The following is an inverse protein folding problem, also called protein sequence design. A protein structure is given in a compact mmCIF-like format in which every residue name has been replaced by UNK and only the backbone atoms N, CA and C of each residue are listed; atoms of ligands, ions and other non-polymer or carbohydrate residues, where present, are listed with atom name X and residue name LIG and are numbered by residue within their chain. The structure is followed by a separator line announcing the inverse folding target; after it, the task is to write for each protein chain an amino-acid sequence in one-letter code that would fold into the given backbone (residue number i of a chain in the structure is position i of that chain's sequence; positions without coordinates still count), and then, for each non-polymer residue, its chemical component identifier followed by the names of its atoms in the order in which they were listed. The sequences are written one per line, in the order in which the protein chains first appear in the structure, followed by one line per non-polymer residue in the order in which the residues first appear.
data_IF_213373076100
#
_entry.id   IF_213373076100
#
_cell.length_a   1.000
_cell.length_b   1.000
_cell.length_c   1.000
_cell.angle_alpha   90.00
_cell.angle_beta   90.00
_cell.angle_gamma   90.00
#
_symmetry.space_group_name_H-M   'P 1'
#
loop_
_entity.id
_entity.type
_entity.pdbx_description
1 polymer ?
#
# COMPACT_ATOMS: atom_id res chain seq x y z
N UNK A 1 -16.70 4.56 20.54
CA UNK A 1 -17.73 4.92 19.18
C UNK A 1 -17.38 4.86 18.11
N UNK A 2 -15.88 5.12 17.96
CA UNK A 2 -15.41 5.38 16.51
C UNK A 2 -15.30 4.34 15.44
N UNK A 3 -15.37 2.82 16.19
CA UNK A 3 -14.98 1.39 15.06
C UNK A 3 -16.52 1.24 14.90
N UNK A 4 -17.68 1.69 15.79
CA UNK A 4 -18.95 1.26 15.08
C UNK A 4 -19.23 2.15 14.34
N UNK A 5 -19.08 3.19 14.18
CA UNK A 5 -19.76 4.28 12.75
C UNK A 5 -18.93 3.80 11.30
N UNK A 6 -17.62 3.67 11.40
CA UNK A 6 -17.05 2.28 10.32
C UNK A 6 -17.53 1.22 9.87
N UNK A 7 -18.28 0.19 11.05
CA UNK A 7 -18.70 -0.80 11.20
C UNK A 7 -20.19 -0.51 10.38
N UNK A 8 -20.87 0.21 9.92
CA UNK A 8 -21.94 0.68 8.94
C UNK A 8 -21.36 0.92 7.76
N UNK A 9 -21.93 0.32 6.80
CA UNK A 9 -22.18 0.68 5.41
C UNK A 9 -22.80 2.08 4.80
N UNK A 10 -22.43 2.91 5.32
CA UNK A 10 -23.25 4.36 5.33
C UNK A 10 -21.69 4.83 4.26
N UNK A 11 -22.39 5.20 3.04
CA UNK A 11 -21.80 6.41 2.08
C UNK A 11 -20.59 7.85 3.47
N UNK A 12 -21.24 8.28 3.79
CA UNK A 12 -20.80 9.01 4.63
C UNK A 12 -19.76 8.54 5.22
N UNK A 13 -19.51 7.52 5.91
CA UNK A 13 -17.93 6.87 6.15
C UNK A 13 -17.21 7.20 5.29
N UNK A 14 -16.90 7.17 3.78
CA UNK A 14 -15.94 7.83 3.05
C UNK A 14 -15.64 9.16 3.07
N UNK A 15 -16.45 10.26 3.58
CA UNK A 15 -16.09 11.68 3.51
C UNK A 15 -15.62 11.81 5.53
N UNK A 16 -15.79 11.06 6.55
CA UNK A 16 -15.36 10.85 7.48
C UNK A 16 -14.20 10.22 7.33
N UNK A 17 -13.49 9.40 6.50
CA UNK A 17 -12.48 9.02 6.02
C UNK A 17 -11.20 9.86 5.81
N UNK A 18 -11.70 10.76 4.61
CA UNK A 18 -10.95 12.30 4.32
C UNK A 18 -10.82 12.87 4.71
N UNK A 19 -12.06 13.20 6.16
CA UNK A 19 -11.01 14.00 7.03
C UNK A 19 -10.84 13.51 8.24
N UNK A 20 -10.63 12.37 8.49
CA UNK A 20 -9.43 11.38 9.12
C UNK A 20 -7.95 11.93 8.85
N UNK A 21 -8.01 11.63 7.39
CA UNK A 21 -6.80 11.75 7.45
C UNK A 21 -5.97 12.96 6.99
N UNK A 22 -7.09 14.35 6.89
CA UNK A 22 -6.48 15.21 7.18
C UNK A 22 -6.19 15.80 7.99
N UNK A 23 -6.94 15.45 9.23
CA UNK A 23 -6.54 15.84 10.81
C UNK A 23 -5.92 15.09 11.06
N UNK A 24 -5.55 13.67 10.98
CA UNK A 24 -4.10 13.31 10.99
C UNK A 24 -2.70 13.50 10.76
N UNK A 25 -2.78 14.26 9.50
CA UNK A 25 -1.33 14.91 8.82
C UNK A 25 -1.50 16.02 9.21
N UNK A 26 -2.14 16.73 10.42
CA UNK A 26 -1.97 18.00 10.43
C UNK A 26 -0.41 18.62 11.13
N UNK A 27 -0.02 17.54 12.53
CA UNK A 27 1.35 17.20 13.14
C UNK A 27 2.42 17.30 11.78
N UNK A 28 1.93 17.12 10.41
CA UNK A 28 3.28 17.45 9.35
C UNK A 28 3.72 18.58 8.93
N UNK A 29 2.74 19.46 9.19
CA UNK A 29 3.20 20.63 8.68
C UNK A 29 4.30 21.50 9.86
N UNK A 30 4.40 20.89 11.07
CA UNK A 30 5.43 21.06 11.58
C UNK A 30 6.67 20.70 11.95
N UNK A 31 6.41 19.21 11.20
CA UNK A 31 7.81 18.09 11.37
C UNK A 31 8.22 18.26 9.96
N UNK A 32 9.89 18.54 9.45
CA UNK A 32 10.55 18.41 8.46
C UNK A 32 11.27 16.96 8.13
N UNK A 33 10.97 16.41 7.11
CA UNK A 33 11.41 14.92 7.12
C UNK A 33 12.32 15.27 5.61
N UNK A 34 13.56 15.15 6.02
CA UNK A 34 14.16 14.83 4.35
C UNK A 34 14.13 13.41 3.71
N UNK A 35 13.91 13.41 2.27
CA UNK A 35 13.53 12.70 1.87
C UNK A 35 14.62 12.46 0.36
N UNK A 36 14.96 11.22 0.28
CA UNK A 36 16.32 11.40 -0.93
C UNK A 36 15.05 10.80 -1.95
N UNK A 37 15.53 11.62 -3.16
CA UNK A 37 15.19 10.75 -4.40
C UNK A 37 16.12 10.89 -5.24
N UNK A 38 16.07 9.41 -5.72
CA UNK A 38 16.61 8.87 -6.39
C UNK A 38 16.62 9.84 -8.28
N UNK A 39 18.03 10.11 -8.49
CA UNK A 39 17.61 11.32 -9.39
C UNK A 39 16.95 10.28 -10.51
N UNK A 40 17.56 9.29 -10.94
CA UNK A 40 16.83 8.26 -11.99
C UNK A 40 15.29 8.33 -11.93
N UNK A 41 14.43 8.20 -10.79
CA UNK A 41 13.06 8.02 -11.06
C UNK A 41 12.25 9.11 -11.42
N UNK A 42 11.38 7.88 -12.18
CA UNK A 42 10.27 8.73 -12.93
C UNK A 42 9.75 9.97 -12.30
N UNK A 43 9.61 9.73 -11.13
CA UNK A 43 9.11 10.76 -10.00
C UNK A 43 10.34 12.16 -10.22
N UNK A 44 11.18 12.04 -9.81
CA UNK A 44 12.51 13.13 -10.09
C UNK A 44 12.34 14.19 -11.38
N UNK A 45 11.41 13.38 -12.34
CA UNK A 45 11.09 14.27 -13.66
C UNK A 45 9.63 14.80 -13.60
N UNK A 46 8.80 14.10 -13.28
CA UNK A 46 7.38 14.95 -13.31
C UNK A 46 7.57 15.43 -11.92
N UNK A 47 7.65 15.04 -10.82
CA UNK A 47 6.81 15.33 -9.21
C UNK A 47 8.14 15.96 -8.55
N UNK A 48 9.15 15.97 -9.04
CA UNK A 48 10.37 17.00 -7.97
C UNK A 48 9.61 18.67 -7.54
N UNK A 49 8.75 19.19 -8.19
CA UNK A 49 8.23 19.96 -8.01
C UNK A 49 7.26 20.15 -7.06
N UNK A 50 6.82 18.99 -6.48
CA UNK A 50 5.70 18.54 -5.24
C UNK A 50 6.77 19.31 -4.59
N UNK A 51 7.86 18.83 -3.93
CA UNK A 51 9.05 19.30 -3.10
C UNK A 51 9.42 20.45 -2.51
N UNK A 52 9.09 21.75 -2.97
CA UNK A 52 9.35 22.97 -2.81
C UNK A 52 8.46 23.43 -1.83
N UNK A 53 7.40 23.46 -1.55
CA UNK A 53 6.57 23.98 -0.31
C UNK A 53 5.92 22.84 0.69
N UNK A 54 6.83 22.70 1.84
CA UNK A 54 6.57 21.68 2.90
C UNK A 54 5.02 21.58 3.20
N UNK A 55 4.16 22.46 3.07
CA UNK A 55 2.73 22.96 3.74
C UNK A 55 1.52 22.13 2.19
N UNK A 56 2.26 22.60 0.73
CA UNK A 56 1.76 21.67 0.19
C UNK A 56 1.81 20.39 -0.14
N UNK A 57 3.07 19.69 0.50
CA UNK A 57 3.85 18.26 0.37
C UNK A 57 2.35 17.91 0.94
N UNK A 58 2.38 18.19 2.74
CA UNK A 58 1.97 17.30 3.48
C UNK A 58 0.16 17.40 3.19
N UNK A 59 -0.21 18.59 2.46
CA UNK A 59 -1.83 18.98 2.17
C UNK A 59 -2.12 17.57 0.77
N UNK A 60 -1.02 17.84 -0.25
CA UNK A 60 -1.32 16.77 -1.42
C UNK A 60 -1.07 15.43 -0.23
N UNK A 61 -0.33 14.91 0.33
CA UNK A 61 -0.39 13.38 0.93
C UNK A 61 -1.33 12.88 1.83
N UNK A 62 -1.94 13.95 2.32
CA UNK A 62 -2.93 13.88 3.61
C UNK A 62 -4.39 13.01 2.45
N UNK A 63 -4.33 14.23 1.29
CA UNK A 63 -5.44 13.70 0.15
C UNK A 63 -5.54 13.07 -0.21
N UNK A 64 -4.24 12.21 -0.71
CA UNK A 64 -3.65 10.80 -1.68
C UNK A 64 -4.25 9.79 -0.56
N UNK A 65 -3.66 9.69 0.30
CA UNK A 65 -3.50 8.72 1.08
C UNK A 65 -5.13 8.79 1.72
N UNK A 66 -6.20 9.58 2.08
CA UNK A 66 -7.43 9.27 2.14
C UNK A 66 -8.18 8.71 0.87
N UNK A 67 -8.12 9.22 -0.43
CA UNK A 67 -8.59 9.50 -1.30
C UNK A 67 -8.17 7.32 -1.99
N UNK A 68 -6.97 7.42 -1.40
CA UNK A 68 -6.47 5.62 -1.19
C UNK A 68 -6.80 4.79 -0.75
N UNK A 69 -7.43 5.45 0.99
CA UNK A 69 -8.05 4.38 1.90
C UNK A 69 -9.64 4.14 1.58
N UNK A 70 -9.81 5.39 0.51
CA UNK A 70 -11.67 5.11 0.15
C UNK A 70 -11.33 3.92 -1.07
N UNK A 71 -10.68 4.09 -2.39
CA UNK A 71 -10.74 3.29 -3.10
C UNK A 71 -10.16 1.64 -2.71
N UNK A 72 -9.18 1.56 -1.81
CA UNK A 72 -9.39 0.26 -0.91
C UNK A 72 -10.04 -0.12 -0.25
N UNK A 73 -11.17 0.50 0.44
CA UNK A 73 -12.59 0.48 0.85
C UNK A 73 -13.63 -0.17 -0.11
N UNK A 74 -13.43 0.60 -1.46
CA UNK A 74 -14.26 0.29 -2.24
C UNK A 74 -13.68 -0.96 -3.14
N UNK A 75 -12.58 -1.43 -3.43
CA UNK A 75 -12.07 -2.85 -3.71
C UNK A 75 -12.79 -3.84 -3.11
N UNK A 76 -12.37 -3.80 -1.40
CA UNK A 76 -12.84 -4.82 -0.70
C UNK A 76 -14.39 -5.12 -0.44
N UNK A 77 -14.96 -3.92 -0.19
CA UNK A 77 -16.39 -3.65 -0.11
C UNK A 77 -17.14 -4.79 -1.49
N UNK A 78 -16.60 -3.97 -2.11
CA UNK A 78 -16.93 -4.78 -4.04
C UNK A 78 -17.19 -6.02 -4.37
N UNK A 79 -16.41 -6.98 -3.50
CA UNK A 79 -15.66 -8.18 -3.46
C UNK A 79 -16.80 -9.13 -2.81
N UNK A 80 -16.92 -8.16 -1.50
CA UNK A 80 -17.60 -8.51 -0.09
C UNK A 80 -16.80 -9.17 0.86
N UNK A 81 -15.51 -9.05 0.58
CA UNK A 81 -14.26 -9.65 1.16
C UNK A 81 -14.72 -9.88 2.89
N UNK A 82 -14.93 -8.53 3.59
CA UNK A 82 -15.32 -8.77 4.85
C UNK A 82 -16.47 -8.84 5.07
N UNK A 83 -17.70 -9.47 6.05
CA UNK A 83 -18.48 -9.67 6.38
C UNK A 83 -19.34 -8.59 6.66
N UNK A 84 -20.57 -8.26 6.04
CA UNK A 84 -21.01 -6.83 6.31
C UNK A 84 -20.46 -5.85 5.85
N UNK A 85 -20.45 -4.99 4.92
CA UNK A 85 -20.07 -4.05 3.74
C UNK A 85 -19.64 -2.84 5.24
N UNK A 86 -17.96 -2.76 5.28
CA UNK A 86 -17.55 -2.59 6.32
C UNK A 86 -16.63 -1.12 5.81
N UNK A 87 -16.30 0.11 6.76
CA UNK A 87 -15.52 1.22 6.10
C UNK A 87 -14.07 0.95 7.26
N UNK A 88 -13.98 -0.01 7.85
CA UNK A 88 -12.89 -0.30 8.90
C UNK A 88 -11.67 -0.41 7.68
N UNK A 89 -11.37 -0.71 6.77
CA UNK A 89 -10.29 -1.21 5.80
C UNK A 89 -10.06 0.54 5.52
N UNK A 90 -10.29 1.29 5.22
CA UNK A 90 -9.97 2.71 4.88
C UNK A 90 -9.68 3.39 6.08
N UNK A 91 -10.39 3.02 7.53
CA UNK A 91 -9.92 3.54 8.86
C UNK A 91 -8.31 2.96 9.26
N UNK A 92 -8.18 1.61 8.98
CA UNK A 92 -6.95 1.21 9.45
C UNK A 92 -5.73 1.64 8.27
N UNK A 93 -5.85 1.69 7.05
CA UNK A 93 -5.11 2.23 5.87
C UNK A 93 -4.97 3.68 6.63
N UNK A 94 -6.13 4.82 6.77
CA UNK A 94 -5.11 6.12 7.32
C UNK A 94 -4.32 6.10 8.74
N UNK A 95 -4.84 5.24 9.63
CA UNK A 95 -4.34 5.08 10.67
C UNK A 95 -3.17 4.44 10.22
N UNK A 96 -2.64 3.73 9.79
CA UNK A 96 -1.30 3.29 9.43
C UNK A 96 -0.67 4.07 8.69
N UNK A 97 -1.09 4.74 7.80
CA UNK A 97 0.08 6.39 6.90
C UNK A 97 0.21 7.14 8.26
N UNK A 98 -0.71 7.58 8.74
CA UNK A 98 -0.54 8.44 10.40
C UNK A 98 0.17 8.23 11.39
N UNK A 99 0.71 6.97 11.17
CA UNK A 99 1.33 5.80 12.27
C UNK A 99 2.85 6.78 13.07
N UNK A 100 3.62 7.30 12.03
CA UNK A 100 4.52 8.47 12.75
C UNK A 100 5.45 9.44 11.50
N UNK A 101 5.60 10.94 12.56
CA UNK A 101 6.09 11.94 11.85
C UNK A 101 7.05 11.93 10.83
N UNK A 102 7.92 10.72 10.76
CA UNK A 102 8.51 10.60 9.58
C UNK A 102 7.58 10.18 8.01
N UNK A 103 6.44 9.80 8.03
CA UNK A 103 5.32 9.26 6.68
C UNK A 103 4.52 10.66 6.97
N UNK A 104 4.52 11.83 7.26
CA UNK A 104 3.60 12.64 7.38
C UNK A 104 4.30 13.99 6.19
N UNK A 105 4.35 13.19 5.37
CA UNK A 105 5.23 14.27 4.22
C UNK A 105 5.07 13.33 3.04
N UNK A 106 4.70 14.21 1.97
CA UNK A 106 4.96 13.40 0.50
C UNK A 106 6.15 12.74 0.42
N UNK A 107 6.12 11.50 0.11
CA UNK A 107 6.59 10.50 -0.60
C UNK A 107 6.68 9.93 -1.72
N UNK A 108 7.55 9.37 -2.68
CA UNK A 108 7.21 8.37 -3.59
C UNK A 108 6.36 7.15 -3.63
N UNK A 109 6.54 6.64 -2.13
CA UNK A 109 5.90 5.41 -1.94
C UNK A 109 4.63 5.46 -1.80
N UNK A 110 3.90 6.82 -1.02
CA UNK A 110 2.92 6.68 -1.17
C UNK A 110 2.01 6.40 -2.69
N UNK A 111 2.90 7.12 -3.85
CA UNK A 111 2.47 7.18 -4.58
C UNK A 111 2.29 5.99 -5.40
N UNK A 112 3.44 5.09 -5.00
CA UNK A 112 3.77 3.57 -5.52
C UNK A 112 2.10 3.11 -4.70
N UNK A 113 2.18 3.09 -3.82
CA UNK A 113 0.99 2.49 -3.26
C UNK A 113 -0.56 3.11 -3.82
N UNK A 114 -0.70 3.63 -4.27
CA UNK A 114 -2.01 4.08 -5.61
C UNK A 114 -1.24 2.40 -6.71
N UNK A 115 -0.53 2.02 -7.25
CA UNK A 115 -0.22 1.70 -8.03
C UNK A 115 -0.48 0.30 -7.55
N UNK A 116 -0.33 -0.63 -6.25
CA UNK A 116 -0.56 -1.40 -5.55
C UNK A 116 -1.47 -1.73 -5.70
N UNK A 117 -2.40 -0.78 -5.22
CA UNK A 117 -3.96 -0.84 -4.90
C UNK A 117 -4.67 -1.02 -6.17
N UNK A 118 -4.05 -0.79 -7.20
CA UNK A 118 -4.79 -0.57 -9.09
C UNK A 118 -4.25 -2.42 -9.12
N UNK A 119 -3.37 -2.52 -8.75
CA UNK A 119 -2.86 -4.39 -8.96
C UNK A 119 -3.46 -4.75 -8.43
N UNK A 120 -3.72 -5.02 -6.63
CA UNK A 120 -5.10 -5.68 -6.37
C UNK A 120 -6.29 -5.35 -6.69
N UNK A 121 -6.88 -3.98 -7.08
CA UNK A 121 -8.05 -4.51 -7.68
C UNK A 121 -7.86 -5.06 -9.33
N UNK A 122 -7.50 -5.10 -10.29
CA UNK A 122 -6.69 -5.94 -10.91
C UNK A 122 -6.95 -7.64 -10.75
N UNK A 123 -6.41 -8.03 -9.68
CA UNK A 123 -5.80 -9.21 -9.32
C UNK A 123 -7.25 -10.09 -8.54
N UNK A 124 -8.40 -8.91 -8.33
CA UNK A 124 -9.47 -9.54 -7.44
C UNK A 124 -10.86 -9.41 -8.64
N UNK A 125 -10.21 -8.31 -10.07
CA UNK A 125 -11.04 -8.60 -11.30
C UNK A 125 -10.68 -10.18 -11.84
N UNK A 126 -10.22 -9.95 -12.02
CA UNK A 126 -9.28 -11.50 -12.69
C UNK A 126 -9.83 -12.89 -12.12
N UNK A 127 -10.44 -12.70 -11.09
CA UNK A 127 -11.46 -14.15 -10.21
C UNK A 127 -12.96 -13.47 -10.91
N UNK A 128 -13.43 -12.45 -10.71
CA UNK A 128 -14.74 -12.67 -10.95
C UNK A 128 -15.56 -12.12 -12.36
N UNK A 129 -14.06 -11.92 -13.39
CA UNK A 129 -14.88 -11.61 -14.69
C UNK A 129 -13.86 -12.24 -15.62
N UNK A 130 -14.59 -12.53 -16.59
CA UNK A 130 -14.65 -13.29 -18.01
C UNK A 130 -13.22 -12.69 -18.93
N UNK A 131 -13.30 -11.30 -18.97
CA UNK A 131 -12.36 -10.85 -20.04
C UNK A 131 -11.13 -10.71 -19.29
N UNK A 132 -10.17 -11.61 -19.12
CA UNK A 132 -9.26 -11.61 -18.22
C UNK A 132 -8.34 -10.39 -18.90
N UNK A 133 -8.11 -10.28 -20.42
CA UNK A 133 -6.78 -10.46 -21.00
C UNK A 133 -6.33 -8.55 -20.63
N UNK A 134 -7.43 -7.41 -20.72
CA UNK A 134 -7.24 -6.09 -20.54
C UNK A 134 -7.22 -5.93 -18.78
N UNK A 135 -7.18 -6.94 -17.93
CA UNK A 135 -6.79 -6.95 -16.56
C UNK A 135 -5.14 -7.15 -16.50
N UNK A 136 -5.00 -8.23 -17.26
CA UNK A 136 -3.61 -9.04 -17.19
C UNK A 136 -2.61 -7.89 -17.92
N UNK A 137 -2.86 -7.07 -18.80
CA UNK A 137 -2.14 -5.93 -19.35
C UNK A 137 -1.62 -4.99 -18.29
N UNK A 138 -3.22 -4.25 -18.05
CA UNK A 138 -3.00 -2.83 -16.78
C UNK A 138 -2.31 -3.42 -15.76
N UNK A 139 -2.23 -4.58 -14.74
CA UNK A 139 -1.63 -5.17 -13.87
C UNK A 139 -0.67 -5.07 -14.29
N UNK A 140 0.23 -5.64 -15.47
CA UNK A 140 1.28 -5.91 -15.57
C UNK A 140 1.64 -4.21 -15.84
N UNK A 141 1.04 -3.19 -16.55
CA UNK A 141 1.43 -1.85 -16.60
C UNK A 141 1.44 -1.40 -15.78
N UNK A 142 0.61 -1.25 -14.58
CA UNK A 142 0.40 -0.71 -13.40
C UNK A 142 2.11 -1.05 -12.18
N UNK A 143 2.66 -2.20 -12.46
CA UNK A 143 3.72 -2.78 -12.12
C UNK A 143 4.88 -2.36 -12.38
N UNK A 144 4.87 -1.93 -13.95
CA UNK A 144 5.83 -1.28 -14.59
C UNK A 144 6.04 -0.03 -14.23
N UNK A 145 4.78 0.77 -14.32
CA UNK A 145 5.04 2.07 -13.92
C UNK A 145 5.46 2.31 -12.37
N UNK A 146 4.83 1.46 -11.67
CA UNK A 146 5.40 2.03 -9.83
C UNK A 146 6.48 1.45 -9.88
N UNK A 147 7.30 0.48 -10.86
CA UNK A 147 8.76 0.04 -10.36
C UNK A 147 9.50 1.42 -11.16
N UNK A 148 9.23 2.13 -12.34
CA UNK A 148 9.76 3.08 -12.40
C UNK A 148 10.18 3.96 -11.64
N UNK A 149 9.27 4.52 -10.54
CA UNK A 149 9.24 5.12 -9.68
C UNK A 149 10.19 4.82 -8.33
N UNK A 150 9.45 3.30 -7.75
CA UNK A 150 10.73 2.20 -6.88
C UNK A 150 10.72 1.27 -7.61
N UNK A 151 12.03 0.58 -7.61
CA UNK A 151 12.22 0.00 -8.51
C UNK A 151 11.90 -1.82 -7.95
N UNK A 152 12.05 -1.98 -6.46
CA UNK A 152 11.62 -2.70 -5.78
C UNK A 152 9.83 -3.76 -6.12
N UNK A 153 9.22 -2.56 -6.45
CA UNK A 153 8.01 -2.87 -6.85
C UNK A 153 8.01 -3.73 -7.77
N UNK A 154 8.81 -4.22 -8.82
CA UNK A 154 8.93 -5.25 -9.84
C UNK A 154 9.10 -6.73 -9.00
N UNK A 155 9.35 -7.30 -8.05
CA UNK A 155 8.65 -8.19 -7.04
C UNK A 155 7.11 -8.28 -6.99
N UNK A 156 6.72 -7.49 -7.67
CA UNK A 156 5.07 -7.50 -8.00
C UNK A 156 4.79 -8.67 -9.16
N UNK A 157 6.04 -8.65 -9.81
CA UNK A 157 5.41 -9.37 -11.32
C UNK A 157 5.24 -10.65 -11.26
N UNK A 158 6.54 -11.18 -10.75
CA UNK A 158 6.05 -13.01 -10.52
C UNK A 158 4.90 -13.21 -9.82
N UNK A 159 4.11 -12.19 -8.53
CA UNK A 159 3.06 -12.87 -7.84
C UNK A 159 2.11 -12.21 -9.00
N UNK A 160 1.90 -11.78 -9.95
CA UNK A 160 1.07 -11.77 -10.90
C UNK A 160 0.32 -12.90 -11.51
N UNK A 161 1.83 -13.48 -11.92
CA UNK A 161 2.23 -14.82 -12.53
C UNK A 161 1.62 -16.31 -11.83
N UNK A 162 1.89 -16.23 -10.75
CA UNK A 162 1.26 -16.72 -9.40
C UNK A 162 -0.38 -16.65 -9.35
N UNK A 163 -1.01 -15.49 -9.03
CA UNK A 163 -2.01 -15.01 -8.94
C UNK A 163 -3.09 -15.32 -10.05
N UNK A 164 -2.16 -15.24 -11.24
CA UNK A 164 -2.83 -15.57 -12.56
C UNK A 164 -3.11 -17.14 -12.40
N UNK A 165 -2.28 -17.86 -12.41
CA UNK A 165 -2.32 -19.38 -12.64
C UNK A 165 -3.13 -19.98 -11.38
N UNK A 166 -3.06 -19.36 -10.28
CA UNK A 166 -4.00 -19.56 -9.17
C UNK A 166 -5.63 -19.70 -9.36
N UNK A 167 -6.09 -18.72 -9.90
CA UNK A 167 -7.31 -17.59 -10.08
C UNK A 167 -7.92 -18.61 -11.19
N UNK A 168 -7.08 -19.05 -12.47
CA UNK A 168 -7.41 -19.21 -14.09
C UNK A 168 -6.67 -20.16 -14.29
N UNK A 169 -7.07 -20.97 -15.21
CA UNK A 169 -6.00 -22.11 -15.99
C UNK A 169 -5.13 -21.58 -16.55
N UNK A 170 -3.98 -21.70 -16.38
CA UNK A 170 -2.56 -21.13 -16.93
C UNK A 170 -2.58 -21.29 -19.03
N UNK A 171 -2.55 -19.59 -19.00
CA UNK A 171 -2.40 -19.71 -21.04
C UNK A 171 -1.69 -19.07 -21.19
N UNK A 172 -0.26 -19.71 -21.81
CA UNK A 172 1.18 -19.23 -22.72
C UNK A 172 0.49 -17.32 -22.93
N UNK A 173 -0.31 -17.50 -23.34
CA UNK A 173 -1.12 -15.84 -24.13
C UNK A 173 -1.07 -15.01 -22.74
N UNK A 174 -1.45 -15.64 -21.41
CA UNK A 174 -1.84 -14.51 -20.78
C UNK A 174 -1.08 -13.93 -19.89
N UNK A 175 0.28 -15.08 -20.22
CA UNK A 175 1.41 -14.72 -19.66
C UNK A 175 2.52 -13.24 -20.38
N UNK A 176 2.44 -14.08 -21.83
CA UNK A 176 2.67 -13.45 -22.14
C UNK A 176 2.30 -11.53 -22.46
N UNK A 177 0.37 -11.40 -22.23
CA UNK A 177 0.00 -10.19 -22.36
C UNK A 177 0.20 -8.83 -21.35
N UNK A 178 0.78 -9.66 -19.99
CA UNK A 178 0.80 -10.08 -18.66
C UNK A 178 2.59 -9.00 -18.98
N UNK A 179 3.51 -9.80 -19.59
CA UNK A 179 4.82 -8.97 -19.69
C UNK A 179 4.96 -8.03 -20.61
N UNK A 180 4.12 -8.07 -21.78
CA UNK A 180 3.97 -6.50 -22.45
C UNK A 180 3.72 -5.78 -21.81
N UNK A 181 2.67 -5.74 -20.89
CA UNK A 181 2.25 -4.71 -20.12
C UNK A 181 3.15 -4.07 -19.09
N UNK A 182 4.22 -4.99 -18.51
CA UNK A 182 4.99 -4.50 -17.57
C UNK A 182 6.17 -4.18 -18.61
N UNK A 183 6.56 -4.11 -19.53
CA UNK A 183 7.57 -3.74 -20.40
C UNK A 183 7.48 -2.63 -21.14
N UNK A 184 6.54 -2.17 -21.23
CA UNK A 184 5.95 -0.91 -22.10
C UNK A 184 6.24 0.33 -21.71
N UNK A 185 5.96 0.14 -19.91
CA UNK A 185 6.46 1.94 -19.51
C UNK A 185 8.19 1.96 -19.55
N UNK A 186 8.76 0.63 -19.30
CA UNK A 186 10.44 0.80 -19.47
C UNK A 186 10.57 0.68 -21.05
N UNK A 187 10.15 0.86 -21.97
CA UNK A 187 10.23 0.98 -23.39
C UNK A 187 10.23 2.41 -23.80
N UNK A 188 9.01 2.68 -23.39
CA UNK A 188 9.13 4.28 -23.17
C UNK A 188 9.87 5.22 -22.19
N UNK A 189 10.00 4.44 -21.08
CA UNK A 189 11.28 5.69 -20.15
C UNK A 189 12.32 5.50 -20.80
N UNK A 190 13.05 4.29 -21.63
CA UNK A 190 14.21 4.21 -21.82
C UNK A 190 14.52 4.86 -23.05
N UNK A 191 13.34 4.87 -23.99
CA UNK A 191 13.32 6.13 -25.60
C UNK A 191 12.90 7.46 -24.68
N UNK A 192 13.03 7.61 -23.81
CA UNK A 192 12.44 9.17 -22.78
C UNK A 192 14.16 9.82 -22.70
N UNK A 193 14.98 8.95 -22.04
CA UNK A 193 16.19 8.61 -21.33
C UNK A 193 17.23 8.85 -22.69
N UNK A 194 17.30 8.30 -23.73
CA UNK A 194 17.65 8.19 -24.86
C UNK A 194 17.73 9.37 -25.69
N UNK A 195 16.34 10.30 -25.85
CA UNK A 195 15.87 11.64 -26.67
C UNK A 195 16.64 12.47 -25.63
N UNK A 196 16.83 12.59 -24.34
CA UNK A 196 16.91 13.63 -23.36
C UNK A 196 19.15 13.51 -23.32
N UNK A 197 19.21 12.79 -24.47
CA UNK A 197 21.01 12.47 -23.93
C UNK A 197 21.55 12.13 -22.46
N UNK A 198 19.89 11.23 -21.64
CA UNK A 198 20.90 10.73 -20.21
C UNK A 198 21.44 9.56 -20.12
N UNK A 199 21.30 9.14 -21.21
CA UNK A 199 21.63 7.41 -21.28
C UNK A 199 22.77 7.06 -20.84
N UNK A 200 24.27 8.29 -20.39
CA UNK A 200 25.34 8.47 -20.21
C UNK A 200 25.82 8.16 -18.98
N UNK A 201 24.58 8.92 -18.63
CA UNK A 201 24.44 9.53 -16.76
C UNK A 201 23.48 7.97 -15.63
N UNK A 202 23.09 7.24 -16.42
CA UNK A 202 22.31 6.41 -15.71
C UNK A 202 22.71 4.55 -15.94
N UNK A 203 23.22 4.75 -14.94
CA UNK A 203 23.53 3.21 -14.98
C UNK A 203 22.49 2.16 -14.40
N UNK A 204 21.61 1.35 -14.69
CA UNK A 204 20.60 0.51 -14.91
C UNK A 204 20.47 0.06 -13.38
N UNK A 205 21.62 -0.50 -13.43
CA UNK A 205 22.41 -1.51 -12.49
C UNK A 205 22.16 -0.68 -11.35
N UNK A 206 22.74 0.34 -11.09
CA UNK A 206 22.49 1.47 -9.61
C UNK A 206 21.28 1.69 -9.52
N UNK A 207 20.64 1.83 -10.87
CA UNK A 207 18.85 2.48 -10.46
C UNK A 207 18.07 1.56 -9.76
N UNK A 208 18.49 -0.70 -9.98
CA UNK A 208 17.87 -1.36 -9.60
C UNK A 208 18.24 -1.26 -7.87
N UNK A 209 19.13 -1.04 -8.00
CA UNK A 209 20.18 -1.84 -6.06
C UNK A 209 20.01 -0.74 -5.45
N UNK A 210 20.47 0.93 -5.67
CA UNK A 210 20.42 2.01 -4.76
C UNK A 210 19.31 2.95 -4.89
N UNK A 211 18.28 2.23 -5.21
CA UNK A 211 16.88 2.92 -5.04
C UNK A 211 16.61 3.35 -3.53
N UNK A 212 17.21 4.20 -3.08
CA UNK A 212 16.81 4.62 -1.53
C UNK A 212 16.17 6.03 -1.19
N UNK A 213 15.12 5.76 -0.94
CA UNK A 213 13.78 6.98 -1.17
C UNK A 213 13.76 7.34 0.43
N UNK A 214 14.19 6.69 1.51
CA UNK A 214 14.67 7.54 2.73
C UNK A 214 15.69 7.27 3.36
N UNK A 215 16.67 8.44 3.87
CA UNK A 215 17.71 8.30 4.18
C UNK A 215 17.66 7.62 5.96
N UNK A 216 18.64 6.72 6.11
CA UNK A 216 18.62 6.14 7.73
C UNK A 216 18.96 6.78 8.43
N UNK A 217 17.99 6.95 9.06
CA UNK A 217 17.13 8.29 10.25
C UNK A 217 17.44 7.20 11.46
N UNK A 218 17.58 7.68 12.59
CA UNK A 218 18.38 6.98 14.13
C UNK A 218 16.34 7.09 14.48
N UNK A 219 16.05 5.56 14.71
CA UNK A 219 14.80 5.59 15.07
C UNK A 219 14.48 5.68 16.67
N UNK A 220 13.69 6.68 16.91
CA UNK A 220 13.52 6.90 18.74
C UNK A 220 12.99 5.38 19.37
N UNK A 221 13.39 5.47 20.74
CA UNK A 221 12.77 4.49 21.17
C UNK A 221 11.00 4.17 21.48
N UNK A 222 11.11 5.44 21.13
CA UNK A 222 9.32 5.71 21.14
C UNK A 222 8.99 4.41 19.81
N UNK A 223 9.30 4.54 18.63
CA UNK A 223 8.94 4.05 17.90
C UNK A 223 8.49 2.56 17.53
N UNK A 224 9.85 2.15 19.03
CA UNK A 224 9.85 0.63 19.06
C UNK A 224 8.61 0.00 19.68
N UNK A 225 8.11 0.96 20.59
CA UNK A 225 6.73 0.02 21.36
C UNK A 225 5.74 0.40 20.40
N UNK A 226 5.78 1.53 19.36
CA UNK A 226 4.64 1.59 18.63
C UNK A 226 4.56 0.25 17.68
N UNK A 227 5.63 -0.17 16.85
CA UNK A 227 5.88 -1.27 15.91
C UNK A 227 5.59 -2.41 16.82
N UNK A 228 6.16 -2.84 18.14
CA UNK A 228 5.90 -3.66 18.40
C UNK A 228 4.14 -4.06 18.84
N UNK A 229 3.56 -3.17 19.25
CA UNK A 229 2.32 -3.07 19.48
C UNK A 229 0.99 -3.82 18.10
N UNK A 230 1.79 -2.54 17.03
CA UNK A 230 1.32 -3.66 15.74
C UNK A 230 2.02 -4.74 15.28
N UNK A 231 3.31 -5.18 15.92
CA UNK A 231 3.04 -6.57 15.04
C UNK A 231 2.82 -7.46 16.00
N UNK A 232 2.28 -7.32 17.30
CA UNK A 232 1.57 -8.20 18.00
C UNK A 232 -0.11 -8.31 17.12
N UNK A 233 -0.72 -7.11 16.78
CA UNK A 233 -1.64 -7.10 16.25
C UNK A 233 -1.82 -7.85 15.26
N UNK A 234 -0.89 -7.28 14.22
CA UNK A 234 -0.91 -8.12 13.09
C UNK A 234 -0.24 -9.76 13.35
N UNK A 235 0.25 -10.08 14.42
CA UNK A 235 0.59 -11.79 14.28
C UNK A 235 -1.36 -12.22 14.59
N UNK A 236 -1.76 -11.22 15.54
CA UNK A 236 -3.30 -12.21 15.73
C UNK A 236 -3.97 -11.74 14.54
N UNK A 237 -4.30 -10.87 13.90
CA UNK A 237 -5.00 -10.93 13.05
C UNK A 237 -4.90 -11.84 11.57
N UNK A 238 -2.97 -12.17 11.57
CA UNK A 238 -2.97 -13.21 10.22
C UNK A 238 -3.34 -14.51 11.04
N UNK A 239 -3.31 -14.58 12.41
CA UNK A 239 -3.78 -16.02 13.57
C UNK A 239 -5.38 -16.05 12.99
N UNK A 240 -6.02 -15.47 13.15
CA UNK A 240 -6.92 -15.29 13.25
C UNK A 240 -8.10 -15.30 11.44
N UNK A 241 -7.29 -15.13 10.63
CA UNK A 241 -7.55 -15.41 9.44
C UNK A 241 -7.19 -16.65 9.12
N UNK A 242 -5.91 -17.46 9.14
CA UNK A 242 -5.28 -19.07 8.89
C UNK A 242 -6.67 -19.70 9.69
N UNK A 243 -7.12 -19.33 10.86
CA UNK A 243 -8.00 -20.54 11.91
C UNK A 243 -9.15 -20.14 11.12
N UNK A 244 -9.68 -19.45 10.35
CA UNK A 244 -11.31 -18.67 10.08
C UNK A 244 -11.16 -18.81 8.15
N UNK A 245 -10.09 -19.38 8.04
CA UNK A 245 -9.77 -19.64 6.12
C UNK A 245 -10.63 -20.38 5.21
N UNK A 246 -10.86 -21.82 6.48
CA UNK A 246 -11.46 -23.09 5.92
C UNK A 246 -12.93 -22.69 6.18
N UNK A 247 -13.69 -21.79 6.85
CA UNK A 247 -14.75 -21.39 7.61
C UNK A 247 -15.35 -20.38 6.21
N UNK A 248 -14.57 -19.81 5.42
CA UNK A 248 -14.82 -18.72 4.38
C UNK A 248 -15.07 -19.51 3.20
N UNK A 249 -16.36 -18.87 2.44
CA UNK A 249 -16.59 -19.42 1.05
C UNK A 249 -15.39 -19.56 -0.09
N UNK A 250 -15.44 -20.19 -1.04
CA UNK A 250 -14.35 -20.62 -1.75
C UNK A 250 -14.11 -19.12 -2.39
N UNK A 251 -14.65 -18.43 -2.60
CA UNK A 251 -14.03 -17.07 -3.34
C UNK A 251 -13.59 -15.88 -2.39
N UNK A 252 -13.97 -15.82 -1.45
CA UNK A 252 -13.73 -15.11 -0.40
C UNK A 252 -12.49 -15.68 0.10
N UNK A 253 -11.86 -16.73 0.64
CA UNK A 253 -11.06 -17.69 0.54
C UNK A 253 -9.77 -17.62 -0.22
N UNK A 254 -9.77 -17.76 -1.87
CA UNK A 254 -9.29 -17.22 -2.56
C UNK A 254 -8.80 -15.88 -2.40
N UNK A 255 -9.49 -15.08 -2.43
CA UNK A 255 -9.15 -13.75 -2.18
C UNK A 255 -7.79 -12.71 -0.63
N UNK A 256 -8.34 -13.81 0.25
CA UNK A 256 -7.42 -13.66 1.22
C UNK A 256 -5.86 -14.30 1.03
N UNK A 257 -6.15 -15.70 0.30
CA UNK A 257 -4.91 -15.74 -0.46
C UNK A 257 -3.62 -14.80 -1.02
N UNK A 258 -4.48 -14.63 -1.85
CA UNK A 258 -3.93 -13.12 -2.45
C UNK A 258 -3.56 -12.47 -1.72
N UNK A 259 -3.75 -11.62 -0.58
CA UNK A 259 -3.68 -10.85 0.10
C UNK A 259 -2.58 -11.07 0.96
N UNK A 260 -2.67 -12.49 1.21
CA UNK A 260 -1.64 -13.12 2.06
C UNK A 260 -0.42 -13.08 0.90
N UNK A 261 -0.52 -13.80 -0.39
CA UNK A 261 0.89 -13.76 -1.16
C UNK A 261 0.98 -12.09 -1.10
N UNK A 262 0.63 -11.30 -1.42
CA UNK A 262 0.89 -9.78 -1.53
C UNK A 262 1.77 -9.44 -0.55
N UNK A 263 1.09 -9.49 0.69
CA UNK A 263 2.16 -9.00 2.23
C UNK A 263 3.59 -10.12 1.65
N UNK A 264 3.56 -10.96 1.31
CA UNK A 264 4.82 -11.90 1.04
C UNK A 264 5.73 -11.28 0.28
N UNK A 265 5.35 -10.69 -0.95
CA UNK A 265 6.12 -10.71 -1.99
C UNK A 265 6.66 -8.70 -1.19
N UNK A 266 5.81 -8.03 -1.14
CA UNK A 266 5.93 -6.75 -0.49
C UNK A 266 7.27 -7.15 0.46
N UNK A 267 7.36 -7.96 1.65
CA UNK A 267 8.20 -8.21 2.65
C UNK A 267 9.30 -8.41 1.88
N UNK A 268 9.37 -9.07 0.54
CA UNK A 268 10.39 -9.82 -0.35
C UNK A 268 11.73 -8.31 -1.02
N UNK A 269 10.69 -7.18 -1.07
CA UNK A 269 11.08 -5.88 -0.99
C UNK A 269 12.47 -5.49 -0.54
N UNK A 270 12.95 -5.89 1.00
CA UNK A 270 13.70 -5.75 1.28
C UNK A 270 15.30 -6.29 0.84
N UNK A 271 14.90 -7.34 0.35
CA UNK A 271 16.38 -8.04 0.05
C UNK A 271 16.66 -7.37 -1.66
N UNK A 272 16.28 -6.03 -1.83
CA UNK A 272 16.57 -5.56 -3.13
C UNK A 272 17.37 -4.22 -2.34
N UNK A 273 16.76 -3.78 -1.02
CA UNK A 273 17.12 -2.26 -0.72
C UNK A 273 16.74 -2.24 1.15
N UNK A 274 17.61 -3.04 1.70
CA UNK A 274 17.68 -2.53 3.02
C UNK A 274 17.56 -1.80 4.42
N UNK A 275 17.72 -0.61 3.31
CA UNK A 275 18.00 0.78 4.44
C UNK A 275 16.41 1.24 4.13
N UNK A 276 15.47 0.40 3.39
CA UNK A 276 14.15 0.99 2.49
C UNK A 276 13.20 0.37 3.94
N UNK A 277 13.17 0.57 4.72
CA UNK A 277 12.63 -0.08 5.87
C UNK A 277 11.14 0.83 6.13
N UNK A 278 11.29 2.17 5.99
CA UNK A 278 10.36 2.73 5.93
C UNK A 278 9.74 2.57 4.84
N UNK A 279 10.00 2.49 3.69
CA UNK A 279 9.24 2.32 2.30
C UNK A 279 7.95 0.96 2.31
N UNK A 280 8.87 0.01 3.16
CA UNK A 280 8.25 -1.20 3.08
C UNK A 280 7.19 -1.11 4.18
N UNK A 281 7.07 -0.54 5.16
CA UNK A 281 5.67 0.05 5.90
C UNK A 281 5.02 0.44 5.43
N UNK A 282 5.15 1.86 4.21
CA UNK A 282 4.14 2.24 4.17
C UNK A 282 3.18 1.40 2.49
N UNK A 283 4.45 0.32 1.92
CA UNK A 283 3.67 -0.47 1.23
C UNK A 283 2.83 -1.93 2.10
N UNK A 284 3.26 -2.19 3.12
CA UNK A 284 2.59 -2.70 4.06
C UNK A 284 1.52 -2.54 4.49
N UNK A 285 1.19 -1.18 4.56
CA UNK A 285 -0.46 -0.26 5.45
C UNK A 285 -1.05 -1.36 4.20
N UNK A 286 -1.08 -1.43 2.58
CA UNK A 286 -2.47 -1.88 2.32
C UNK A 286 -2.89 -3.20 2.50
N UNK A 287 -1.96 -4.30 2.38
CA UNK A 287 -2.74 -5.46 3.23
C UNK A 287 -3.13 -5.22 4.13
N UNK A 288 -2.07 -4.85 5.32
CA UNK A 288 -2.42 -4.80 6.87
C UNK A 288 -3.33 -3.98 7.08
N UNK A 289 -4.02 -3.22 6.65
CA UNK A 289 -5.27 -2.76 6.76
C UNK A 289 -6.51 -3.37 6.39
N UNK A 290 -6.18 -4.27 5.88
CA UNK A 290 -7.25 -5.22 5.44
C UNK A 290 -7.69 -6.21 6.19
N UNK A 291 -6.45 -7.22 6.31
CA UNK A 291 -6.17 -8.32 8.09
C UNK A 291 -6.52 -7.36 8.79
N UNK A 292 -6.04 -6.10 9.19
CA UNK A 292 -6.72 -5.51 10.85
C UNK A 292 -7.89 -5.03 10.26
N UNK A 293 -8.58 -4.81 9.34
CA UNK A 293 -9.64 -4.69 9.41
C UNK A 293 -10.92 -5.92 9.92
N UNK A 294 -10.41 -7.08 9.11
CA UNK A 294 -11.02 -8.11 9.34
C UNK A 294 -11.10 -8.83 10.80
N UNK A 295 -9.81 -8.80 11.23
CA UNK A 295 -9.77 -9.07 12.52
C UNK A 295 -10.98 -8.29 13.70
N UNK A 296 -10.99 -6.68 12.93
CA UNK A 296 -11.97 -6.09 14.06
C UNK A 296 -13.07 -5.98 13.88
N UNK A 297 -13.74 -6.72 12.67
CA UNK A 297 -14.88 -7.35 12.23
C UNK A 297 -15.19 -8.27 12.70
N UNK A 298 -14.21 -9.11 13.08
CA UNK A 298 -15.18 -10.77 13.79
C UNK A 298 -15.02 -10.77 15.28
N UNK A 299 -14.64 -9.19 15.86
CA UNK A 299 -14.74 -9.06 17.34
C UNK A 299 -16.12 -8.57 17.56
N UNK A 300 -16.58 -9.56 18.21
CA UNK A 300 -18.51 -10.12 19.48
C UNK A 300 -18.50 -8.34 19.99
N UNK A 301 -17.58 -8.45 21.11
CA UNK A 301 -17.54 -7.37 21.50
C UNK A 301 -17.09 -6.12 21.52
N UNK A 302 -18.17 -4.86 21.52
CA UNK A 302 -17.99 -3.25 20.66
C UNK A 302 -16.69 -2.46 21.69
N UNK A 303 -16.85 -2.97 23.12
CA UNK A 303 -16.07 -2.09 23.90
C UNK A 303 -14.59 -2.80 24.14
N UNK A 304 -14.23 -4.07 23.44
CA UNK A 304 -13.00 -4.78 23.40
C UNK A 304 -12.56 -4.42 22.08
N UNK A 305 -13.08 -3.90 20.87
CA UNK A 305 -12.17 -3.43 19.67
C UNK A 305 -12.29 -2.23 20.19
N UNK A 306 -12.85 -1.45 20.60
CA UNK A 306 -12.86 0.04 20.94
C UNK A 306 -11.46 0.45 21.97
N UNK A 307 -11.57 -0.69 22.53
CA UNK A 307 -10.00 -0.75 23.97
C UNK A 307 -9.10 -0.93 23.03
N UNK A 308 -8.75 -2.12 22.37
CA UNK A 308 -7.79 -2.13 21.03
C UNK A 308 -7.38 -0.41 20.14
N UNK A 309 -8.25 -0.25 19.27
CA UNK A 309 -8.42 0.67 18.77
C UNK A 309 -7.36 2.16 19.40
N UNK A 310 -7.96 2.17 20.94
CA UNK A 310 -7.54 3.36 21.28
C UNK A 310 -6.11 3.08 22.32
N UNK A 311 -6.07 1.93 22.18
CA UNK A 311 -3.89 1.64 22.47
C UNK A 311 -3.69 1.91 21.57
N UNK A 312 -4.23 1.80 20.04
CA UNK A 312 -3.13 2.01 18.91
C UNK A 312 -2.92 3.65 18.70
N UNK A 313 -4.22 4.18 18.42
CA UNK A 313 -3.86 5.53 18.38
C UNK A 313 -3.40 6.61 20.09
N UNK A 314 -3.44 5.74 20.81
CA UNK A 314 -2.33 6.11 22.07
C UNK A 314 -1.42 6.19 21.95
N UNK A 315 -0.88 5.14 21.34
CA UNK A 315 0.90 4.70 20.84
C UNK A 315 1.06 5.54 19.99
N UNK A 316 0.10 5.68 18.86
CA UNK A 316 0.52 6.89 17.68
C UNK A 316 0.84 8.52 18.33
N UNK A 317 0.27 8.39 19.07
CA UNK A 317 0.29 10.12 19.80
C UNK A 317 1.32 10.11 20.77
N UNK A 318 1.60 8.79 21.69
CA UNK A 318 2.81 8.95 22.24
C UNK A 318 4.03 9.17 20.90
N UNK A 319 4.26 8.67 20.22
CA UNK A 319 5.09 8.85 18.87
C UNK A 319 5.56 10.05 18.27
N UNK A 320 4.45 11.00 18.44
CA UNK A 320 4.50 12.21 18.02
C UNK A 320 4.70 13.32 19.42
N UNK A 321 4.61 12.95 19.95
CA UNK A 321 5.59 13.75 21.73
C UNK A 321 6.67 13.84 22.27
N UNK A 322 7.20 12.55 21.56
CA UNK A 322 8.48 12.22 22.15
C UNK A 322 9.67 11.74 21.23
#
# INVERSE_FOLDING_TARGET
MVIRIFKTNQVIANVFILLLSILLWIPGYFVTVKINIPYYSLFNFFGAWLLKMQSFQVFVASVLVGLQAVFLNYIINEEKLIKGNSHLVGLFYVVLNSAASLFLSFNPIILVNFFVLGVLFFFFKLYTLTHAKSFLFNAGFLIGVGSLIFSPLLVLFPLLWIVLSYLRTPNVKDYFISLFGALLPFVYFISYIYLTDQLLKVSFIDWIINDTVFEATSFSQTYFYYLGVLIVLLVFAVASLFLNLFREVVKTRKLYIIIFLLTVFLLTTILFNSDNILALYVLLSVPFSVLLANFFNQIKREWLAELYFTMLCLGIAAGYFL
#
